data_IF_446834983084
#
_entry.id   IF_446834983084
#
_cell.length_a   1.000
_cell.length_b   1.000
_cell.length_c   1.000
_cell.angle_alpha   90.00
_cell.angle_beta   90.00
_cell.angle_gamma   90.00
#
_symmetry.space_group_name_H-M   'P 1'
#
loop_
_entity.id
_entity.type
_entity.pdbx_description
1 polymer ?
#
# COMPACT_ATOMS: atom_id res chain seq x y z
N UNK A 1 12.37 -23.21 8.63
CA UNK A 1 12.79 -21.72 8.24
C UNK A 1 11.93 -20.65 9.21
N UNK A 2 12.31 -19.50 9.79
CA UNK A 2 11.94 -18.82 10.64
C UNK A 2 11.23 -18.01 9.77
N UNK A 3 10.35 -17.19 9.97
CA UNK A 3 10.01 -15.85 9.28
C UNK A 3 10.02 -14.41 9.80
N UNK A 4 10.57 -13.86 9.36
CA UNK A 4 10.75 -12.21 9.81
C UNK A 4 9.14 -11.70 9.96
N UNK A 5 8.81 -10.90 10.94
CA UNK A 5 7.55 -10.40 10.96
C UNK A 5 7.94 -8.64 11.55
N UNK A 6 6.93 -7.74 10.89
CA UNK A 6 6.92 -6.41 11.83
C UNK A 6 5.31 -6.49 12.32
N UNK A 7 4.95 -5.34 13.42
CA UNK A 7 3.48 -5.46 13.55
C UNK A 7 3.06 -3.66 13.71
N UNK A 8 2.43 -3.38 13.01
CA UNK A 8 1.87 -1.79 13.50
C UNK A 8 0.75 -1.69 13.35
N UNK A 9 0.15 -1.32 14.74
CA UNK A 9 -1.05 -1.17 15.42
C UNK A 9 -1.61 -0.42 14.76
N UNK A 10 -3.39 -0.60 14.52
CA UNK A 10 -4.24 0.85 14.12
C UNK A 10 -3.73 1.94 15.01
N UNK A 11 -3.59 2.99 14.47
CA UNK A 11 -3.60 4.39 14.93
C UNK A 11 -4.55 5.42 14.98
N UNK A 12 -5.89 6.09 15.54
CA UNK A 12 -6.96 7.21 15.67
C UNK A 12 -6.64 7.69 16.48
N UNK A 13 -6.98 8.87 16.30
CA UNK A 13 -7.26 9.67 17.09
C UNK A 13 -9.16 9.70 18.04
N UNK A 14 -8.59 9.73 19.35
CA UNK A 14 -9.54 9.63 20.07
C UNK A 14 -10.74 10.62 19.57
N UNK A 15 -10.03 11.84 19.65
CA UNK A 15 -10.81 13.41 19.43
C UNK A 15 -12.01 13.16 17.84
N UNK A 16 -11.71 12.03 17.08
CA UNK A 16 -12.84 11.40 15.71
C UNK A 16 -13.81 10.62 16.19
N UNK A 17 -14.53 11.51 15.84
CA UNK A 17 -15.93 10.63 16.56
C UNK A 17 -16.80 10.16 15.68
N UNK A 18 -16.70 8.97 15.39
CA UNK A 18 -17.88 7.98 14.84
C UNK A 18 -18.23 6.58 15.54
N UNK A 19 -19.19 6.18 15.20
CA UNK A 19 -20.06 5.09 16.09
C UNK A 19 -19.68 3.67 15.33
N UNK A 20 -19.25 3.61 14.40
CA UNK A 20 -18.66 2.30 13.55
C UNK A 20 -17.90 2.35 12.61
N UNK A 21 -17.32 1.41 12.36
CA UNK A 21 -17.05 0.26 13.27
C UNK A 21 -15.97 0.91 14.73
N UNK A 22 -16.46 -0.26 15.95
CA UNK A 22 -16.22 0.08 16.93
C UNK A 22 -14.26 0.48 16.82
N UNK A 23 -14.00 1.25 18.01
CA UNK A 23 -12.65 1.39 18.05
C UNK A 23 -11.87 -0.33 17.87
N UNK A 24 -12.62 -0.80 19.08
CA UNK A 24 -12.30 -2.31 19.33
C UNK A 24 -12.27 -3.42 18.13
N UNK A 25 -12.51 -2.75 16.92
CA UNK A 25 -12.73 -3.67 15.96
C UNK A 25 -11.59 -3.35 14.96
N UNK A 26 -10.49 -2.26 15.33
CA UNK A 26 -9.36 -2.05 14.58
C UNK A 26 -8.09 -2.35 15.02
N UNK A 27 -7.61 -3.40 14.72
CA UNK A 27 -6.63 -4.03 15.41
C UNK A 27 -5.04 -3.55 15.00
N UNK A 28 -4.50 -3.77 13.91
CA UNK A 28 -3.24 -2.97 13.44
C UNK A 28 -3.20 -4.32 11.70
N UNK A 29 -1.82 -4.19 11.38
CA UNK A 29 -1.03 -4.96 10.28
C UNK A 29 0.07 -5.50 10.53
N UNK A 30 0.51 -6.53 10.26
CA UNK A 30 1.34 -7.61 10.44
C UNK A 30 2.19 -7.19 8.32
N UNK A 31 3.56 -7.33 8.61
CA UNK A 31 4.46 -7.40 7.26
C UNK A 31 5.27 -8.72 7.41
N UNK A 32 5.10 -9.89 6.74
CA UNK A 32 5.61 -10.76 6.93
C UNK A 32 6.43 -11.25 5.87
N UNK A 33 7.72 -11.06 6.12
CA UNK A 33 8.94 -11.48 5.21
C UNK A 33 8.91 -13.01 4.50
N UNK A 34 8.43 -13.50 3.74
CA UNK A 34 8.58 -14.88 2.90
C UNK A 34 10.28 -14.80 1.92
N UNK A 35 11.14 -15.60 2.32
CA UNK A 35 12.45 -15.35 1.78
C UNK A 35 12.08 -16.17 0.65
N UNK A 36 13.21 -16.36 -0.64
CA UNK A 36 12.85 -17.54 -1.29
C UNK A 36 14.82 -17.72 -1.68
N UNK A 37 15.12 -18.50 -0.90
CA UNK A 37 16.52 -18.68 -0.91
C UNK A 37 17.16 -19.43 -1.67
N UNK A 38 16.15 -20.28 -2.71
CA UNK A 38 16.59 -21.15 -3.72
C UNK A 38 17.24 -20.00 -4.67
N UNK A 39 17.39 -20.86 -6.15
CA UNK A 39 17.70 -20.20 -7.17
C UNK A 39 16.49 -20.47 -7.97
N UNK A 40 15.45 -20.50 -8.14
CA UNK A 40 13.88 -20.95 -8.48
C UNK A 40 12.97 -20.47 -8.25
N UNK A 41 11.88 -20.03 -9.07
CA UNK A 41 10.97 -19.38 -8.31
C UNK A 41 10.29 -20.23 -7.50
N UNK A 42 9.58 -19.88 -6.55
CA UNK A 42 8.70 -20.05 -5.73
C UNK A 42 7.16 -19.63 -5.06
N UNK A 43 6.36 -20.56 -4.91
CA UNK A 43 5.06 -20.55 -4.88
C UNK A 43 4.54 -20.22 -4.07
N UNK A 44 3.83 -19.38 -3.20
CA UNK A 44 2.73 -19.85 -1.76
C UNK A 44 1.19 -20.53 -2.44
N UNK A 45 1.23 -21.34 -1.71
CA UNK A 45 0.25 -22.97 -2.09
C UNK A 45 -0.72 -22.28 -1.29
N UNK A 46 -0.81 -22.07 0.25
CA UNK A 46 -1.89 -22.20 0.51
C UNK A 46 -1.02 -20.85 2.38
N UNK A 47 -2.04 -20.00 2.94
CA UNK A 47 -1.81 -19.08 4.17
C UNK A 47 -2.88 -20.08 4.87
N UNK A 48 -2.29 -19.85 6.42
CA UNK A 48 -3.07 -21.21 7.60
C UNK A 48 -3.06 -19.51 8.78
N UNK A 49 -4.15 -19.42 9.16
CA UNK A 49 -3.84 -18.67 10.47
C UNK A 49 -4.63 -19.50 11.34
N UNK A 50 -4.36 -19.33 12.64
CA UNK A 50 -5.03 -20.32 13.70
C UNK A 50 -5.81 -21.82 13.57
N UNK A 51 -4.54 -22.13 12.38
CA UNK A 51 -5.84 -23.61 11.64
C UNK A 51 -6.70 -23.07 10.62
N UNK A 52 -6.74 -22.28 10.29
CA UNK A 52 -7.74 -22.16 9.51
C UNK A 52 -7.11 -20.93 7.99
N UNK A 53 -7.43 -22.01 6.59
CA UNK A 53 -6.67 -20.86 5.54
C UNK A 53 -7.73 -19.76 5.35
N UNK A 54 -6.40 -18.86 4.97
CA UNK A 54 -7.09 -17.16 5.12
C UNK A 54 -7.69 -17.22 3.71
N UNK A 55 -8.08 -18.08 2.51
CA UNK A 55 -9.14 -17.74 1.64
C UNK A 55 -10.57 -18.44 1.76
N UNK A 56 -10.76 -19.37 3.59
CA UNK A 56 -11.75 -20.03 4.25
C UNK A 56 -12.64 -18.58 4.96
N UNK A 57 -11.60 -17.72 5.73
CA UNK A 57 -12.46 -16.80 6.31
C UNK A 57 -12.93 -15.96 5.38
N UNK A 58 -14.08 -15.65 5.94
CA UNK A 58 -14.78 -14.61 5.68
C UNK A 58 -14.08 -13.11 5.88
N UNK A 59 -13.92 -12.42 4.85
CA UNK A 59 -13.38 -11.07 4.80
C UNK A 59 -14.46 -10.64 5.93
N UNK A 60 -13.55 -9.65 6.92
CA UNK A 60 -14.52 -8.79 8.18
C UNK A 60 -14.27 -9.97 9.10
N UNK A 61 -14.01 -10.83 9.38
CA UNK A 61 -14.23 -11.63 10.63
C UNK A 61 -12.63 -12.52 10.88
N UNK A 62 -12.35 -10.92 12.06
CA UNK A 62 -11.15 -11.32 12.57
C UNK A 62 -9.66 -10.79 11.24
N UNK A 63 -9.42 -10.88 10.31
CA UNK A 63 -9.38 -10.75 9.16
C UNK A 63 -9.53 -9.74 8.47
N UNK A 64 -9.43 -8.40 8.13
CA UNK A 64 -9.92 -7.43 7.26
C UNK A 64 -9.47 -7.92 5.72
N UNK A 65 -8.47 -7.92 5.54
CA UNK A 65 -7.67 -8.24 4.38
C UNK A 65 -6.56 -9.37 4.31
N UNK A 66 -6.35 -9.65 2.94
CA UNK A 66 -4.80 -9.57 3.18
C UNK A 66 -4.22 -9.62 1.65
N UNK A 67 -2.93 -9.25 1.61
CA UNK A 67 -1.83 -9.34 0.54
C UNK A 67 -0.76 -10.24 0.49
N UNK A 68 -0.47 -10.94 -0.71
CA UNK A 68 0.82 -11.38 -1.31
C UNK A 68 1.29 -10.63 -2.32
N UNK A 69 2.38 -9.98 -1.90
CA UNK A 69 3.28 -9.06 -2.75
C UNK A 69 3.73 -9.72 -4.36
N UNK A 70 3.85 -10.78 -3.71
CA UNK A 70 4.32 -11.71 -5.26
C UNK A 70 4.14 -13.23 -5.25
N UNK A 71 3.13 -13.55 -5.97
CA UNK A 71 2.20 -15.12 -5.99
C UNK A 71 3.43 -16.13 -6.39
N UNK A 72 4.32 -15.50 -7.36
CA UNK A 72 5.79 -16.22 -7.58
C UNK A 72 6.82 -15.72 -6.93
N UNK A 73 7.45 -16.00 -6.10
CA UNK A 73 8.68 -15.59 -5.38
C UNK A 73 9.84 -15.30 -6.17
N UNK A 74 10.35 -14.41 -7.20
CA UNK A 74 11.67 -14.52 -7.48
C UNK A 74 13.16 -15.40 -7.09
N UNK A 75 13.94 -15.96 -7.71
CA UNK A 75 15.09 -16.40 -6.91
C UNK A 75 15.90 -15.39 -5.86
N UNK A 76 16.50 -15.87 -4.69
CA UNK A 76 17.35 -15.62 -3.97
C UNK A 76 16.47 -13.56 -3.37
N UNK A 77 15.18 -13.55 -3.16
CA UNK A 77 14.59 -12.74 -2.85
C UNK A 77 13.82 -12.64 -1.94
N UNK A 78 12.76 -11.53 -1.60
CA UNK A 78 11.54 -12.28 -0.50
C UNK A 78 10.18 -11.51 -1.48
N UNK A 79 9.48 -11.43 -0.90
CA UNK A 79 8.27 -11.60 -0.63
C UNK A 79 7.08 -11.01 0.38
N UNK A 80 6.79 -10.52 0.53
CA UNK A 80 5.96 -9.85 2.04
C UNK A 80 3.96 -10.21 1.82
N UNK A 81 3.48 -10.52 2.38
CA UNK A 81 2.32 -11.20 3.16
C UNK A 81 2.08 -10.13 4.44
N UNK A 82 1.38 -9.25 3.89
CA UNK A 82 0.72 -7.98 4.27
C UNK A 82 -0.87 -8.55 5.23
N UNK A 83 -0.82 -8.63 6.34
CA UNK A 83 -2.27 -9.35 6.78
C UNK A 83 -2.56 -8.09 7.77
N UNK A 84 -4.18 -7.92 7.47
CA UNK A 84 -4.65 -6.89 8.20
C UNK A 84 -6.04 -7.32 8.97
N UNK A 85 -5.59 -7.27 10.55
CA UNK A 85 -6.58 -7.93 11.23
C UNK A 85 -7.14 -7.18 12.51
N UNK A 86 -8.24 -7.80 12.61
CA UNK A 86 -8.74 -6.87 13.52
C UNK A 86 -8.57 -7.30 14.75
N UNK A 87 -8.97 -6.66 16.40
CA UNK A 87 -8.42 -6.43 17.53
C UNK A 87 -9.37 -7.84 18.04
N UNK A 88 -10.13 -8.59 17.70
CA UNK A 88 -10.82 -10.22 18.33
C UNK A 88 -9.46 -10.90 18.23
N UNK A 89 -9.49 -10.91 16.73
CA UNK A 89 -8.24 -11.95 16.77
C UNK A 89 -6.85 -11.74 17.55
N UNK A 90 -6.67 -10.91 17.33
CA UNK A 90 -5.26 -10.31 18.38
C UNK A 90 -5.33 -10.39 19.85
N UNK A 91 -6.06 -9.89 20.33
CA UNK A 91 -6.56 -10.18 21.83
C UNK A 91 -6.69 -11.70 22.47
N UNK A 92 -7.35 -12.67 21.33
CA UNK A 92 -7.07 -14.21 21.37
C UNK A 92 -6.13 -14.50 21.97
N UNK A 93 -4.81 -13.72 21.67
CA UNK A 93 -3.28 -14.42 21.87
C UNK A 93 -2.37 -14.61 20.45
N UNK A 94 -1.54 -14.83 20.71
CA UNK A 94 -0.47 -15.02 19.25
C UNK A 94 -0.92 -15.60 18.04
N UNK A 95 -0.89 -15.05 17.36
CA UNK A 95 -1.57 -15.72 15.55
C UNK A 95 -0.31 -16.84 15.36
N UNK A 96 -0.85 -18.20 15.13
CA UNK A 96 0.38 -19.19 14.39
C UNK A 96 -0.21 -18.59 12.93
N UNK A 97 0.71 -18.28 12.13
CA UNK A 97 0.85 -18.75 10.82
C UNK A 97 2.10 -19.44 10.20
N UNK A 98 1.15 -20.31 9.39
CA UNK A 98 1.48 -21.65 8.66
C UNK A 98 1.60 -21.06 6.88
N UNK A 99 2.79 -20.92 6.63
CA UNK A 99 2.72 -21.14 5.42
C UNK A 99 3.29 -21.66 4.40
N UNK A 100 2.28 -23.04 3.45
CA UNK A 100 2.70 -23.53 2.43
C UNK A 100 3.05 -23.21 1.10
N UNK A 101 4.10 -23.82 0.65
CA UNK A 101 4.78 -23.30 -0.45
C UNK A 101 4.50 -24.44 -1.52
N UNK A 102 4.53 -24.18 -2.83
CA UNK A 102 4.39 -25.07 -4.01
C UNK A 102 5.27 -25.99 -4.48
N UNK A 103 6.54 -25.81 -3.64
CA UNK A 103 7.31 -27.07 -3.29
C UNK A 103 7.21 -28.21 -2.15
N UNK A 104 6.13 -28.22 -1.27
CA UNK A 104 5.66 -29.00 -0.45
C UNK A 104 6.61 -28.65 1.06
N UNK A 105 7.17 -27.63 0.93
CA UNK A 105 7.87 -26.98 2.25
C UNK A 105 7.04 -25.80 2.78
N UNK A 106 7.27 -25.87 3.90
CA UNK A 106 6.70 -24.91 5.06
C UNK A 106 7.54 -24.23 5.84
N UNK A 107 6.68 -23.05 6.34
CA UNK A 107 7.32 -22.14 6.85
C UNK A 107 6.35 -21.56 7.74
N UNK A 108 6.74 -22.23 9.47
CA UNK A 108 5.92 -21.53 10.65
C UNK A 108 6.35 -20.21 11.25
N UNK A 109 5.36 -19.32 11.84
CA UNK A 109 5.57 -18.18 12.76
C UNK A 109 4.41 -18.19 13.80
N UNK A 110 4.71 -17.23 14.92
CA UNK A 110 4.14 -17.03 16.03
C UNK A 110 4.01 -15.36 16.22
N UNK A 111 3.09 -15.10 15.70
CA UNK A 111 2.99 -13.39 15.44
C UNK A 111 2.74 -13.03 16.10
N UNK A 112 3.38 -12.08 16.95
CA UNK A 112 2.95 -10.88 18.37
C UNK A 112 2.81 -10.07 18.14
N UNK A 113 1.44 -9.08 18.83
CA UNK A 113 1.18 -8.23 18.47
C UNK A 113 2.23 -6.92 19.06
N UNK A 114 3.45 -6.99 19.35
CA UNK A 114 3.98 -5.67 19.77
C UNK A 114 4.90 -4.71 18.96
N UNK A 115 4.13 -3.51 19.39
CA UNK A 115 4.38 -2.82 18.48
C UNK A 115 6.01 -2.34 19.02
N UNK A 116 7.24 -1.86 17.81
CA UNK A 116 8.17 -1.39 18.17
C UNK A 116 7.88 0.45 18.95
N UNK A 117 9.35 0.60 19.50
CA UNK A 117 9.06 1.86 19.78
C UNK A 117 9.87 2.33 18.83
N UNK A 118 9.37 2.57 17.78
CA UNK A 118 9.81 3.31 16.26
C UNK A 118 9.14 2.61 14.94
N UNK A 119 9.22 3.69 14.52
CA UNK A 119 7.95 3.77 13.37
C UNK A 119 8.57 3.92 11.75
N UNK A 120 8.70 2.91 10.70
CA UNK A 120 8.95 3.94 9.40
C UNK A 120 8.16 4.13 9.26
N UNK A 121 8.61 5.65 9.08
CA UNK A 121 7.65 6.91 8.58
C UNK A 121 7.22 7.30 7.10
N UNK A 122 8.56 7.05 6.68
CA UNK A 122 8.28 7.62 5.03
C UNK A 122 9.16 6.55 4.09
N UNK A 123 8.96 5.91 2.69
CA UNK A 123 10.18 5.66 2.23
C UNK A 123 9.86 5.78 0.86
N UNK A 124 11.25 6.45 0.22
CA UNK A 124 10.57 6.73 -1.55
C UNK A 124 12.34 6.34 -2.03
N UNK A 125 11.44 6.63 -3.53
CA UNK A 125 12.91 5.93 -4.46
C UNK A 125 12.69 7.42 -5.66
N UNK A 126 13.41 7.73 -5.97
CA UNK A 126 14.03 8.63 -6.98
C UNK A 126 15.30 7.76 -7.93
N UNK A 127 14.47 7.27 -8.95
CA UNK A 127 15.70 6.32 -9.74
C UNK A 127 15.79 5.07 -8.85
N UNK A 128 17.31 5.19 -8.81
CA UNK A 128 17.66 4.03 -7.77
C UNK A 128 18.26 4.33 -6.32
N UNK A 129 17.99 6.22 -6.31
CA UNK A 129 17.74 6.85 -4.73
C UNK A 129 17.23 6.01 -3.56
N UNK A 130 17.40 5.94 -2.46
CA UNK A 130 16.22 4.39 -1.40
C UNK A 130 16.26 6.17 -0.88
N UNK A 131 15.37 6.97 0.01
CA UNK A 131 15.38 7.55 1.41
C UNK A 131 14.65 6.63 2.10
N UNK A 132 15.03 6.68 3.05
CA UNK A 132 13.66 6.01 4.46
C UNK A 132 13.92 6.65 5.71
N UNK A 133 12.71 7.31 6.20
CA UNK A 133 12.65 8.13 7.12
C UNK A 133 12.16 7.25 8.23
N UNK A 134 12.77 6.67 9.52
CA UNK A 134 12.57 6.35 10.71
C UNK A 134 12.24 7.29 11.84
N UNK A 135 10.98 7.03 12.57
CA UNK A 135 10.29 8.08 13.68
C UNK A 135 10.66 7.26 14.95
N UNK A 136 11.79 7.70 15.82
CA UNK A 136 12.11 7.26 17.07
C UNK A 136 10.64 7.57 18.13
N UNK A 137 9.53 6.57 18.29
CA UNK A 137 8.68 6.63 19.42
C UNK A 137 9.09 6.75 20.62
N UNK A 138 10.58 6.15 20.69
CA UNK A 138 10.85 5.72 22.62
C UNK A 138 10.99 6.91 23.03
N UNK A 139 10.48 7.56 24.31
CA UNK A 139 10.53 8.85 24.88
C UNK A 139 11.51 8.90 25.61
N UNK A 140 12.79 8.23 25.84
CA UNK A 140 13.78 8.65 26.45
C UNK A 140 15.35 7.98 26.01
N UNK A 141 15.27 6.81 25.06
CA UNK A 141 15.99 6.48 24.69
C UNK A 141 16.48 6.89 23.20
N UNK A 142 17.72 7.02 22.72
CA UNK A 142 18.06 7.55 21.15
C UNK A 142 17.70 5.89 20.31
N UNK A 143 17.88 6.08 19.38
CA UNK A 143 17.45 5.08 18.23
C UNK A 143 18.49 4.73 16.93
N UNK A 144 19.21 3.57 17.14
CA UNK A 144 20.38 3.33 15.87
C UNK A 144 19.34 2.99 15.30
N UNK A 145 19.73 3.69 13.72
CA UNK A 145 19.65 2.36 12.44
C UNK A 145 21.01 1.68 12.37
N UNK A 146 20.48 0.03 12.22
CA UNK A 146 21.71 -0.53 12.16
C UNK A 146 21.99 -1.55 10.70
N UNK A 147 20.47 -1.81 10.29
CA UNK A 147 20.63 -2.09 8.89
C UNK A 147 19.28 -1.93 8.05
N UNK A 148 19.80 -2.11 6.60
CA UNK A 148 18.51 -1.97 5.84
C UNK A 148 18.56 -2.89 4.91
N UNK A 149 17.32 -3.03 4.44
CA UNK A 149 17.45 -4.28 3.40
C UNK A 149 15.98 -3.96 2.70
N UNK A 150 16.57 -4.26 1.66
CA UNK A 150 15.44 -4.33 0.86
C UNK A 150 14.98 -5.81 -0.27
N UNK A 151 14.17 -6.36 -0.46
CA UNK A 151 14.34 -7.33 -1.23
C UNK A 151 14.64 -8.52 -0.33
N UNK A 152 14.60 -8.32 1.07
CA UNK A 152 15.79 -9.24 1.63
C UNK A 152 17.70 -9.20 1.45
N UNK A 153 17.86 -8.23 0.76
CA UNK A 153 18.96 -7.74 0.60
C UNK A 153 19.54 -6.67 1.45
N UNK A 154 20.79 -6.86 2.05
CA UNK A 154 21.09 -5.67 2.98
C UNK A 154 21.58 -4.62 1.57
N UNK A 155 21.44 -3.06 2.17
CA UNK A 155 22.16 -2.32 1.21
C UNK A 155 22.85 -1.40 2.56
N UNK A 156 24.15 -0.86 1.68
CA UNK A 156 24.91 0.11 2.58
C UNK A 156 23.96 1.27 2.61
N UNK A 157 24.20 2.41 3.68
CA UNK A 157 23.14 3.42 4.04
C UNK A 157 24.06 4.10 4.57
N UNK A 158 23.69 5.55 4.38
CA UNK A 158 24.22 6.71 5.40
C UNK A 158 22.90 7.26 5.67
N UNK A 159 23.07 7.44 7.09
CA UNK A 159 22.10 8.28 8.60
C UNK A 159 22.41 9.51 8.06
N UNK A 160 21.64 10.35 8.04
CA UNK A 160 21.98 11.77 7.97
C UNK A 160 22.52 12.10 9.56
N UNK A 161 22.13 11.59 10.46
CA UNK A 161 22.55 11.42 12.30
C UNK A 161 22.91 9.87 12.51
N UNK A 162 24.07 9.99 13.46
CA UNK A 162 24.26 8.46 13.85
C UNK A 162 22.57 7.66 14.56
N UNK A 163 21.99 8.53 15.31
CA UNK A 163 20.91 8.12 15.84
C UNK A 163 19.55 8.98 15.96
N UNK A 164 18.41 8.58 15.97
CA UNK A 164 17.85 9.38 16.18
C UNK A 164 17.03 9.74 17.38
N UNK A 165 17.05 10.87 17.77
CA UNK A 165 16.46 11.72 19.04
C UNK A 165 15.48 11.08 19.48
N UNK A 166 15.18 10.72 21.15
CA UNK A 166 13.93 10.13 21.67
C UNK A 166 12.70 11.19 21.28
N UNK A 167 11.48 10.35 21.19
CA UNK A 167 10.57 11.16 21.85
C UNK A 167 9.97 11.96 20.08
N UNK A 168 9.70 11.38 19.13
CA UNK A 168 9.48 11.69 17.89
C UNK A 168 10.59 12.20 17.08
N UNK A 169 11.96 12.02 17.23
CA UNK A 169 13.03 12.58 16.71
C UNK A 169 12.94 11.79 15.25
N UNK A 170 13.69 12.13 14.07
CA UNK A 170 13.38 11.59 12.94
C UNK A 170 14.81 11.55 12.28
N UNK A 171 15.12 10.25 11.55
CA UNK A 171 16.22 10.01 11.43
C UNK A 171 16.50 9.68 9.65
N UNK A 172 17.16 10.26 8.87
CA UNK A 172 16.61 9.87 7.27
C UNK A 172 18.02 8.90 6.57
N UNK A 173 17.65 7.43 6.37
CA UNK A 173 18.62 6.80 5.86
C UNK A 173 18.67 6.95 3.93
N UNK A 174 19.97 7.59 3.77
CA UNK A 174 20.05 7.11 2.32
C UNK A 174 20.51 6.02 1.28
N UNK A 175 20.40 5.02 0.60
CA UNK A 175 20.91 4.20 0.34
C UNK A 175 20.85 3.96 -1.16
N UNK A 176 21.85 3.39 -2.07
CA UNK A 176 21.51 3.57 -3.46
C UNK A 176 20.93 1.87 -3.80
N UNK A 177 19.81 1.49 -4.82
CA UNK A 177 19.87 0.40 -5.44
C UNK A 177 20.68 0.00 -6.12
N UNK A 178 21.16 -1.73 -6.66
CA UNK A 178 21.92 -2.23 -7.45
C UNK A 178 21.58 -1.62 -8.96
N UNK A 179 20.13 -2.02 -9.01
CA UNK A 179 19.41 -1.26 -9.86
C UNK A 179 18.15 -0.26 -9.93
N UNK A 180 18.22 -0.06 -11.15
CA UNK A 180 16.44 1.08 -11.19
C UNK A 180 15.20 -0.17 -10.49
N UNK A 181 14.60 -0.14 -10.24
CA UNK A 181 13.22 -0.35 -9.66
C UNK A 181 12.22 -0.67 -10.80
N UNK A 182 11.26 -1.91 -11.69
CA UNK A 182 10.10 -1.60 -12.17
C UNK A 182 9.32 -0.64 -11.62
N UNK A 183 8.29 0.31 -12.35
CA UNK A 183 7.52 1.76 -11.66
C UNK A 183 5.89 1.00 -11.15
N UNK A 184 5.81 -0.06 -11.26
CA UNK A 184 4.97 -1.15 -10.57
C UNK A 184 5.32 -2.10 -9.72
N UNK A 185 6.49 -2.35 -9.34
CA UNK A 185 6.81 -3.13 -8.60
C UNK A 185 7.06 -2.51 -6.83
N UNK A 186 6.02 -3.02 -6.01
CA UNK A 186 6.19 -2.87 -4.75
C UNK A 186 7.53 -3.54 -4.30
N UNK A 187 8.85 -3.16 -3.47
CA UNK A 187 9.66 -3.48 -2.72
C UNK A 187 9.38 -4.02 -1.18
N UNK A 188 9.44 -5.17 -0.87
CA UNK A 188 9.67 -5.45 0.98
C UNK A 188 10.77 -4.56 1.26
N UNK A 189 10.71 -3.42 2.30
CA UNK A 189 11.31 -2.92 3.42
C UNK A 189 11.37 -3.17 4.63
N UNK A 190 12.39 -3.77 4.85
CA UNK A 190 13.07 -3.87 6.61
C UNK A 190 13.89 -2.87 6.82
N UNK A 191 13.93 -2.29 8.37
CA UNK A 191 15.03 -1.19 8.80
C UNK A 191 15.42 -2.13 10.09
N UNK A 192 16.49 -2.78 10.74
CA UNK A 192 16.76 -2.86 12.10
C UNK A 192 16.94 -1.64 12.59
N UNK A 193 16.60 -1.72 13.89
CA UNK A 193 17.10 -0.57 14.74
C UNK A 193 17.43 -1.32 16.06
N UNK A 194 18.12 -0.39 17.10
CA UNK A 194 18.48 -0.47 18.55
C UNK A 194 18.04 0.56 19.03
N UNK A 195 17.50 0.32 20.14
CA UNK A 195 16.78 1.46 21.08
C UNK A 195 17.84 0.56 22.38
N UNK A 196 18.18 1.99 23.45
CA UNK A 196 18.93 1.24 24.07
C UNK A 196 19.66 -0.33 23.93
N UNK A 197 19.37 -1.45 24.70
CA UNK A 197 19.88 -2.74 24.59
C UNK A 197 18.77 -4.04 23.62
N UNK A 198 17.96 -3.00 23.12
CA UNK A 198 16.59 -3.96 22.79
C UNK A 198 17.25 -3.69 20.99
N UNK A 199 17.16 -4.74 20.16
CA UNK A 199 16.85 -4.70 18.68
C UNK A 199 15.58 -5.20 18.44
N UNK A 200 14.68 -3.93 17.54
CA UNK A 200 13.88 -3.90 16.69
C UNK A 200 13.84 -4.22 15.31
N UNK A 201 12.86 -4.96 14.75
CA UNK A 201 12.61 -4.52 12.81
C UNK A 201 11.51 -3.79 12.86
N UNK A 202 11.56 -2.98 12.04
CA UNK A 202 10.51 -2.07 11.25
C UNK A 202 10.04 -2.52 10.16
N UNK A 203 9.02 -2.81 9.65
CA UNK A 203 8.51 -3.40 8.37
C UNK A 203 7.67 -2.13 7.42
N UNK A 204 7.64 -2.69 6.30
CA UNK A 204 6.50 -2.08 5.15
C UNK A 204 7.03 -2.12 3.63
N UNK A 205 6.77 -1.08 2.53
CA UNK A 205 7.07 -1.75 1.09
C UNK A 205 7.38 0.10 0.94
N UNK A 206 8.35 0.12 -0.18
CA UNK A 206 8.53 1.13 -1.07
C UNK A 206 8.43 0.90 -2.44
N UNK A 207 7.40 1.85 -3.35
CA UNK A 207 7.33 2.00 -4.39
C UNK A 207 8.15 2.72 -5.32
N UNK A 208 8.96 2.75 -6.40
CA UNK A 208 9.25 3.86 -7.64
C UNK A 208 7.34 4.63 -7.85
N UNK A 209 7.82 5.84 -7.01
CA UNK A 209 6.17 6.93 -7.54
C UNK A 209 7.17 7.64 -7.89
N UNK A 210 6.41 8.45 -8.50
CA UNK A 210 6.55 10.06 -9.47
C UNK A 210 6.18 10.72 -7.78
N UNK A 211 7.42 11.80 -7.54
CA UNK A 211 6.91 12.57 -6.55
C UNK A 211 6.44 13.50 -7.21
N UNK A 212 5.50 13.83 -7.82
CA UNK A 212 4.81 14.71 -8.47
C UNK A 212 3.64 15.17 -7.92
N UNK A 213 2.99 16.09 -6.81
CA UNK A 213 1.32 15.84 -6.45
C UNK A 213 0.71 16.92 -7.76
N UNK A 214 0.01 16.58 -8.26
CA UNK A 214 -0.86 17.20 -9.51
C UNK A 214 -1.74 17.78 -8.10
N UNK A 215 -2.25 19.15 -8.91
CA UNK A 215 -3.40 19.90 -8.57
C UNK A 215 -4.93 19.34 -9.27
N UNK A 216 -5.16 18.10 -8.40
CA UNK A 216 -6.48 17.91 -9.19
C UNK A 216 -8.20 18.03 -8.56
N UNK A 217 -8.70 18.27 -9.86
CA UNK A 217 -10.02 18.81 -9.52
C UNK A 217 -10.71 18.21 -9.88
N UNK A 218 -12.01 17.43 -9.12
CA UNK A 218 -12.90 16.46 -9.10
C UNK A 218 -14.10 16.89 -10.80
N UNK A 219 -13.88 17.07 -11.33
CA UNK A 219 -14.61 17.86 -12.57
C UNK A 219 -14.18 16.48 -14.02
N UNK A 220 -15.74 16.09 -14.06
CA UNK A 220 -15.28 15.46 -15.49
C UNK A 220 -15.94 16.31 -16.51
N UNK A 221 -16.19 17.18 -16.49
CA UNK A 221 -16.63 18.03 -17.99
C UNK A 221 -15.56 18.46 -18.66
N UNK A 222 -14.76 18.82 -17.67
CA UNK A 222 -13.71 19.35 -19.00
C UNK A 222 -13.13 18.65 -19.63
N UNK A 223 -13.26 17.60 -19.56
CA UNK A 223 -13.06 16.74 -21.19
C UNK A 223 -14.05 16.97 -22.36
N UNK A 224 -15.17 17.36 -22.05
CA UNK A 224 -16.72 17.98 -23.28
C UNK A 224 -16.43 19.40 -23.27
N UNK A 225 -16.15 19.65 -22.08
CA UNK A 225 -16.39 21.32 -22.22
C UNK A 225 -14.72 22.45 -22.39
N UNK A 226 -14.73 22.98 -23.39
CA UNK A 226 -13.07 23.43 -23.44
C UNK A 226 -13.16 24.92 -22.37
N UNK A 227 -14.41 25.93 -22.28
CA UNK A 227 -14.68 26.76 -21.77
C UNK A 227 -14.54 26.54 -19.85
N UNK A 228 -15.12 25.31 -19.33
CA UNK A 228 -15.17 24.82 -18.09
C UNK A 228 -13.61 24.55 -18.04
N UNK A 229 -12.68 23.72 -19.22
CA UNK A 229 -11.61 23.09 -18.76
C UNK A 229 -10.32 24.25 -18.77
N UNK A 230 -10.57 25.29 -19.50
CA UNK A 230 -9.85 26.95 -19.71
C UNK A 230 -10.15 27.43 -18.21
N UNK A 231 -11.47 28.02 -18.08
CA UNK A 231 -11.48 28.01 -16.65
C UNK A 231 -10.77 27.36 -15.36
N UNK A 232 -10.52 26.54 -15.42
CA UNK A 232 -9.94 25.34 -14.36
C UNK A 232 -8.52 25.56 -14.44
N UNK A 233 -7.57 25.45 -15.64
CA UNK A 233 -6.43 25.85 -16.01
C UNK A 233 -5.88 27.19 -15.68
N UNK A 234 -6.76 28.15 -15.76
CA UNK A 234 -6.49 29.60 -15.21
C UNK A 234 -5.84 29.68 -13.76
N UNK A 235 -6.57 28.78 -13.15
CA UNK A 235 -6.71 28.66 -11.63
C UNK A 235 -5.44 27.80 -11.18
N UNK A 236 -4.75 27.24 -12.71
CA UNK A 236 -3.31 26.73 -11.57
C UNK A 236 -3.79 24.59 -11.68
N UNK A 237 -4.85 24.15 -11.80
CA UNK A 237 -5.56 22.76 -12.32
C UNK A 237 -4.82 22.41 -13.45
N UNK A 238 -4.37 20.95 -13.62
CA UNK A 238 -3.59 20.34 -13.76
C UNK A 238 -3.92 18.88 -14.49
N UNK A 239 -4.92 18.10 -13.19
CA UNK A 239 -5.44 17.22 -13.11
C UNK A 239 -7.06 16.80 -12.90
N UNK A 240 -7.40 16.22 -13.62
CA UNK A 240 -8.92 15.95 -13.60
C UNK A 240 -9.46 14.68 -13.61
N UNK A 241 -10.45 14.17 -13.13
CA UNK A 241 -11.52 12.91 -12.60
C UNK A 241 -11.51 12.83 -14.22
N UNK A 242 -11.23 11.27 -14.70
CA UNK A 242 -12.32 10.99 -15.98
C UNK A 242 -12.57 9.99 -15.42
N UNK A 243 -13.96 9.48 -16.41
CA UNK A 243 -14.69 8.28 -16.20
C UNK A 243 -14.55 7.22 -17.50
N UNK A 244 -13.70 6.12 -17.03
CA UNK A 244 -13.09 5.15 -17.66
C UNK A 244 -13.86 3.98 -17.70
N UNK A 245 -14.54 3.73 -19.21
CA UNK A 245 -15.56 2.90 -19.67
C UNK A 245 -15.05 1.73 -20.50
N UNK A 246 -15.80 0.94 -20.22
CA UNK A 246 -15.20 -0.67 -21.39
C UNK A 246 -15.40 -0.07 -22.38
N UNK A 247 -16.28 0.45 -23.30
CA UNK A 247 -16.18 1.17 -24.52
C UNK A 247 -15.91 1.98 -24.55
N UNK A 248 -14.98 2.11 -26.22
CA UNK A 248 -13.85 3.17 -26.38
C UNK A 248 -14.94 4.23 -26.67
N UNK A 249 -14.83 5.23 -26.32
CA UNK A 249 -16.07 6.85 -25.99
C UNK A 249 -15.20 7.68 -26.76
N UNK A 250 -15.75 8.80 -27.81
CA UNK A 250 -15.38 9.98 -28.01
C UNK A 250 -14.11 10.67 -27.30
N UNK A 251 -15.30 10.99 -25.79
CA UNK A 251 -14.42 11.94 -25.07
C UNK A 251 -12.83 11.06 -24.61
N UNK A 252 -12.86 9.92 -24.55
CA UNK A 252 -11.96 9.21 -24.67
C UNK A 252 -10.55 9.22 -25.19
N UNK A 253 -11.18 9.00 -26.61
CA UNK A 253 -9.90 9.50 -27.79
C UNK A 253 -9.56 10.87 -27.94
N UNK A 254 -10.51 11.78 -27.82
CA UNK A 254 -9.85 13.74 -27.26
C UNK A 254 -8.84 13.75 -26.20
N UNK A 255 -9.48 13.17 -24.94
CA UNK A 255 -8.87 13.54 -23.81
C UNK A 255 -7.75 13.06 -24.05
N UNK A 256 -7.00 11.87 -24.64
CA UNK A 256 -5.39 11.30 -24.48
C UNK A 256 -4.82 11.28 -26.25
N UNK A 257 -5.69 11.55 -27.25
CA UNK A 257 -4.72 11.91 -27.96
C UNK A 257 -4.75 13.40 -28.01
N UNK A 258 -5.56 14.43 -27.94
CA UNK A 258 -5.68 15.78 -28.18
C UNK A 258 -5.44 16.36 -26.85
N UNK A 259 -5.96 16.59 -25.82
CA UNK A 259 -6.32 17.42 -24.75
C UNK A 259 -4.65 17.30 -23.63
N UNK A 260 -4.88 15.65 -23.28
CA UNK A 260 -3.47 15.57 -22.64
C UNK A 260 -2.18 15.94 -22.88
N UNK A 261 -1.86 15.22 -24.02
CA UNK A 261 -0.73 16.08 -25.15
C UNK A 261 -0.44 17.27 -25.07
N UNK A 262 -1.25 18.03 -25.71
CA UNK A 262 -1.26 19.50 -25.81
C UNK A 262 -1.46 20.69 -24.99
N UNK A 263 -2.32 20.37 -24.04
CA UNK A 263 -2.84 21.30 -22.68
C UNK A 263 -1.67 20.75 -21.41
N UNK A 264 -0.87 20.05 -21.40
CA UNK A 264 0.13 19.61 -20.32
C UNK A 264 -1.31 18.88 -19.20
N UNK A 265 -2.28 18.31 -19.22
CA UNK A 265 -3.34 18.04 -18.08
C UNK A 265 -3.31 16.39 -18.15
N UNK A 266 -3.16 16.06 -16.78
CA UNK A 266 -2.87 14.54 -16.45
C UNK A 266 -4.77 14.33 -15.98
N UNK A 267 -4.85 13.21 -16.23
CA UNK A 267 -6.21 12.06 -15.86
C UNK A 267 -5.98 11.64 -14.86
N UNK A 268 -6.37 11.60 -13.75
CA UNK A 268 -7.63 10.52 -12.31
C UNK A 268 -8.40 9.44 -13.17
N UNK A 269 -8.28 8.64 -13.73
CA UNK A 269 -9.67 7.29 -13.85
C UNK A 269 -10.32 6.96 -12.75
N UNK A 270 -11.58 7.14 -12.62
CA UNK A 270 -12.10 5.71 -11.56
C UNK A 270 -13.09 5.00 -13.37
N UNK A 271 -12.55 3.65 -12.80
CA UNK A 271 -12.91 2.85 -14.12
C UNK A 271 -14.33 1.90 -13.67
N UNK A 272 -14.67 2.41 -12.51
CA UNK A 272 -15.78 1.92 -12.06
C UNK A 272 -15.73 0.68 -10.88
N UNK A 273 -16.69 0.82 -9.73
CA UNK A 273 -16.72 -0.36 -8.89
C UNK A 273 -17.70 -1.33 -8.70
N UNK A 274 -17.84 -2.44 -8.01
CA UNK A 274 -16.78 -2.96 -7.85
C UNK A 274 -16.14 -3.98 -9.05
N UNK A 275 -16.55 -4.15 -10.54
CA UNK A 275 -15.69 -4.31 -11.57
C UNK A 275 -15.17 -2.90 -12.37
N UNK A 276 -14.15 -2.86 -12.23
CA UNK A 276 -13.30 -1.89 -12.95
C UNK A 276 -13.51 -2.36 -14.54
N UNK A 277 -13.64 -1.67 -15.47
CA UNK A 277 -13.57 -1.40 -16.82
C UNK A 277 -12.03 -1.74 -17.39
N UNK A 278 -11.76 -3.21 -17.06
CA UNK A 278 -10.68 -3.92 -17.39
C UNK A 278 -10.30 -2.96 -18.78
N UNK A 279 -11.10 -3.49 -19.83
CA UNK A 279 -10.53 -3.22 -21.39
C UNK A 279 -10.11 -1.52 -21.41
N UNK A 280 -11.03 -0.85 -21.13
CA UNK A 280 -10.39 0.72 -20.41
C UNK A 280 -8.60 0.85 -20.22
N UNK A 281 -8.54 0.13 -19.10
CA UNK A 281 -7.35 -0.23 -18.59
C UNK A 281 -6.28 -0.97 -18.97
N UNK A 282 -6.63 -2.00 -19.88
CA UNK A 282 -5.64 -2.63 -20.84
C UNK A 282 -5.22 -1.56 -22.21
N UNK A 283 -6.04 -0.66 -22.79
CA UNK A 283 -6.09 -0.03 -23.75
C UNK A 283 -5.02 1.41 -23.34
N UNK A 284 -5.08 2.03 -22.15
CA UNK A 284 -4.24 3.06 -21.33
C UNK A 284 -3.48 2.46 -20.72
N UNK A 285 -2.94 0.97 -20.06
CA UNK A 285 -2.33 0.79 -18.90
C UNK A 285 -0.86 1.44 -19.49
N UNK A 286 -0.36 1.82 -20.51
CA UNK A 286 1.07 2.80 -20.65
C UNK A 286 1.15 3.83 -21.12
N UNK A 287 -0.61 5.07 -20.65
CA UNK A 287 -0.44 6.31 -21.08
C UNK A 287 -0.36 7.13 -20.09
N UNK A 288 0.90 7.96 -20.43
CA UNK A 288 2.26 8.88 -19.37
C UNK A 288 0.79 9.96 -19.32
N UNK A 289 -0.02 10.15 -19.37
CA UNK A 289 -0.82 10.61 -19.18
C UNK A 289 -1.89 10.66 -18.00
N UNK A 290 -1.91 9.44 -17.37
CA UNK A 290 -3.05 9.34 -16.33
C UNK A 290 -1.80 8.92 -15.56
N UNK A 291 -1.91 9.77 -14.03
CA UNK A 291 -1.07 9.32 -13.00
C UNK A 291 -1.60 8.26 -12.24
N UNK A 292 -2.50 8.09 -12.39
CA UNK A 292 -2.69 7.07 -11.16
C UNK A 292 -4.60 6.78 -11.16
N UNK A 293 -4.78 5.33 -11.02
CA UNK A 293 -5.99 4.98 -10.69
C UNK A 293 -6.86 4.59 -9.68
N UNK A 294 -8.03 5.43 -9.81
CA UNK A 294 -8.69 4.98 -8.66
C UNK A 294 -9.31 3.92 -8.06
N UNK A 295 -9.44 3.64 -7.23
CA UNK A 295 -10.14 2.50 -6.80
C UNK A 295 -11.99 2.87 -6.72
N UNK A 296 -12.49 3.65 -5.96
CA UNK A 296 -13.07 4.24 -5.37
C UNK A 296 -13.18 5.14 -4.39
N UNK A 297 -13.58 6.27 -4.79
CA UNK A 297 -14.41 7.50 -3.98
C UNK A 297 -14.76 7.05 -2.94
N UNK A 298 -14.57 7.29 -1.70
CA UNK A 298 -15.06 7.28 -0.55
C UNK A 298 -15.78 5.76 0.10
N UNK A 299 -15.03 4.83 -0.12
CA UNK A 299 -15.29 3.48 0.17
C UNK A 299 -16.12 3.17 1.39
N UNK A 300 -15.22 3.52 2.46
CA UNK A 300 -15.80 4.04 3.22
C UNK A 300 -17.04 4.04 3.96
N UNK A 301 -17.84 5.07 3.57
CA UNK A 301 -19.37 5.64 3.38
C UNK A 301 -20.58 4.86 2.97
N UNK A 302 -19.85 3.67 1.85
CA UNK A 302 -20.18 2.70 1.05
C UNK A 302 -21.37 1.55 2.23
N UNK A 303 -22.65 1.47 2.21
CA UNK A 303 -23.54 0.38 2.35
C UNK A 303 -23.01 -0.89 2.04
N UNK A 304 -22.39 -1.76 2.52
CA UNK A 304 -22.11 -3.11 2.67
C UNK A 304 -23.02 -4.05 1.60
N UNK A 305 -24.45 -3.44 2.13
CA UNK A 305 -25.32 -4.57 1.24
C UNK A 305 -25.64 -3.92 -0.26
N UNK A 306 -24.93 -2.71 -0.84
CA UNK A 306 -25.02 -3.03 -1.67
C UNK A 306 -24.05 -3.42 -2.52
N UNK A 307 -23.10 -4.10 -2.11
CA UNK A 307 -22.03 -5.14 -2.67
C UNK A 307 -22.55 -6.59 -1.90
N UNK A 308 -23.40 -6.93 -1.78
CA UNK A 308 -23.77 -8.29 -1.25
C UNK A 308 -23.46 -8.80 0.13
N UNK A 309 -23.29 -7.57 0.68
CA UNK A 309 -23.16 -7.76 2.03
C UNK A 309 -21.32 -7.69 2.13
N UNK A 310 -19.88 -7.62 1.18
CA UNK A 310 -19.09 -7.76 1.05
C UNK A 310 -18.44 -6.66 2.30
N UNK A 311 -16.99 -7.29 3.38
CA UNK A 311 -16.21 -6.02 3.78
C UNK A 311 -16.07 -5.40 3.04
N UNK A 312 -15.77 -4.49 3.35
CA UNK A 312 -15.28 -2.93 1.78
C UNK A 312 -13.84 -2.90 1.49
N UNK A 313 -13.17 -3.25 3.03
CA UNK A 313 -11.92 -2.98 3.03
C UNK A 313 -11.14 -4.02 2.00
N UNK A 314 -11.79 -5.62 2.36
CA UNK A 314 -11.46 -6.92 1.08
C UNK A 314 -12.02 -6.20 -0.13
N UNK A 315 -12.85 -6.21 -0.33
CA UNK A 315 -13.46 -5.73 -1.21
C UNK A 315 -12.29 -4.57 -2.10
N UNK A 316 -12.06 -3.86 -1.41
CA UNK A 316 -11.08 -2.79 -2.08
C UNK A 316 -9.71 -3.41 -2.39
N UNK A 317 -9.05 -4.12 -1.72
CA UNK A 317 -7.90 -4.98 -2.10
C UNK A 317 -7.88 -5.93 -2.98
N UNK A 318 -9.58 -6.36 -3.25
CA UNK A 318 -10.00 -7.39 -4.70
C UNK A 318 -9.33 -6.13 -6.02
N UNK A 319 -10.39 -5.44 -5.63
CA UNK A 319 -10.21 -4.00 -6.60
C UNK A 319 -9.32 -3.67 -6.89
N UNK A 320 -8.33 -3.48 -6.31
CA UNK A 320 -6.58 -2.82 -6.28
C UNK A 320 -5.83 -4.16 -7.39
N UNK A 321 -5.65 -5.10 -6.98
CA UNK A 321 -5.53 -5.95 -7.35
C UNK A 321 -5.06 -6.28 -8.78
N UNK A 322 -6.42 -5.80 -8.95
CA UNK A 322 -6.77 -5.58 -10.41
C UNK A 322 -5.68 -4.99 -11.51
N UNK A 323 -5.41 -3.61 -10.57
CA UNK A 323 -4.82 -2.74 -10.89
C UNK A 323 -3.31 -3.27 -11.30
N UNK A 324 -2.99 -3.82 -10.13
CA UNK A 324 -1.31 -4.29 -9.83
C UNK A 324 -0.90 -5.27 -10.50
N UNK A 325 -1.76 -6.54 -10.94
CA UNK A 325 -1.32 -7.85 -11.72
C UNK A 325 -0.59 -7.13 -13.06
N UNK A 326 -0.86 -5.89 -13.68
CA UNK A 326 -0.51 -5.35 -14.62
C UNK A 326 0.59 -4.99 -14.92
N UNK A 327 1.64 -5.23 -15.90
CA UNK A 327 2.75 -4.36 -15.91
C UNK A 327 2.35 -2.87 -16.79
N UNK A 328 3.17 -1.95 -16.28
CA UNK A 328 2.78 -0.87 -16.65
C UNK A 328 2.13 0.15 -16.25
N UNK A 329 0.75 -0.66 -15.34
CA UNK A 329 -0.07 0.36 -14.80
C UNK A 329 0.63 1.62 -13.60
N UNK A 330 0.45 2.85 -13.51
CA UNK A 330 0.57 3.42 -12.82
C UNK A 330 0.10 3.11 -11.62
N UNK A 331 0.14 4.17 -9.99
CA UNK A 331 0.18 3.81 -8.54
C UNK A 331 -1.57 3.69 -8.86
N UNK A 332 -1.90 3.08 -7.45
CA UNK A 332 -3.24 3.07 -7.37
C UNK A 332 -3.58 3.96 -6.13
N UNK A 333 -5.00 4.79 -6.33
CA UNK A 333 -5.44 5.88 -5.74
C UNK A 333 -6.74 5.44 -4.67
N UNK A 334 -7.15 5.65 -3.50
CA UNK A 334 -7.60 5.78 -2.78
C UNK A 334 -8.33 6.99 -1.81
N UNK A 335 -9.35 7.62 -1.70
CA UNK A 335 -9.86 8.55 -1.27
C UNK A 335 -10.79 8.00 -0.12
N UNK A 336 -10.36 8.36 1.13
CA UNK A 336 -11.48 7.81 2.28
C UNK A 336 -12.01 9.69 3.12
N UNK A 337 -13.52 8.75 2.75
CA UNK A 337 -14.60 10.50 3.27
C UNK A 337 -13.61 10.20 5.77
N UNK A 338 -13.53 9.34 6.21
CA UNK A 338 -13.08 9.14 7.51
C UNK A 338 -11.59 8.62 7.59
N UNK A 339 -10.80 9.41 8.37
CA UNK A 339 -9.79 9.19 9.13
C UNK A 339 -9.46 8.16 10.29
N UNK A 340 -10.90 7.96 10.51
CA UNK A 340 -10.68 6.71 11.93
C UNK A 340 -10.90 5.60 11.10
N UNK A 341 -11.01 5.18 9.67
CA UNK A 341 -11.10 4.04 8.91
C UNK A 341 -9.49 3.49 7.74
N UNK A 342 -8.64 4.61 8.27
CA UNK A 342 -7.74 5.14 7.40
C UNK A 342 -7.05 3.61 7.18
N UNK A 343 -6.35 3.25 8.82
CA UNK A 343 -6.13 2.24 9.46
C UNK A 343 -6.18 0.53 8.22
N UNK A 344 -7.31 1.03 7.89
CA UNK A 344 -7.82 -0.12 7.68
C UNK A 344 -7.45 -0.25 6.20
N UNK A 345 -7.44 1.08 5.62
CA UNK A 345 -7.31 0.75 3.94
C UNK A 345 -6.03 1.52 3.58
N UNK A 346 -5.26 1.67 4.37
CA UNK A 346 -3.55 2.46 4.11
C UNK A 346 -2.88 1.85 3.07
N UNK A 347 -2.54 0.83 3.48
CA UNK A 347 -1.81 -0.02 2.81
C UNK A 347 -2.58 -0.71 1.34
N UNK A 348 -3.83 -0.82 1.29
CA UNK A 348 -4.66 -1.18 -0.32
C UNK A 348 -4.00 0.23 -1.31
N UNK A 349 -3.88 0.79 -1.23
CA UNK A 349 -4.05 1.71 -2.72
C UNK A 349 -2.37 2.22 -1.89
N UNK A 350 -1.69 2.12 -3.36
CA UNK A 350 -0.44 3.38 -3.56
C UNK A 350 -0.06 4.40 -2.88
N UNK A 351 -1.42 5.06 -3.02
CA UNK A 351 -1.77 6.48 -2.23
C UNK A 351 -2.98 6.76 -1.86
N UNK A 352 -2.82 6.54 -0.30
CA UNK A 352 -3.89 6.47 0.59
C UNK A 352 -4.44 8.07 0.94
N UNK A 353 -5.22 9.05 0.59
CA UNK A 353 -6.06 10.34 0.94
C UNK A 353 -7.50 9.94 1.95
N UNK A 354 -7.63 11.04 2.69
CA UNK A 354 -8.67 11.21 2.78
C UNK A 354 -9.38 12.44 3.02
N UNK A 355 -10.39 12.72 2.50
CA UNK A 355 -11.28 14.14 2.72
C UNK A 355 -11.21 14.52 4.24
N UNK A 356 -10.65 15.74 4.56
CA UNK A 356 -11.14 16.29 5.95
C UNK A 356 -11.80 17.40 6.28
#
# INVERSE_FOLDING_TARGET
MQLEYFYRPHRSSARIREPEPSLKQLGGTFWVYLPNPTRIPRSVSSIILNGRDVESMRPGRGLNWYRLTHELIPPRTTAMLILNLQRELLDAGPIELLVRFGDGTQAQAKLTPIAPPAVLASAWLEGRRLTVVVRNDDPARPMRATRLRVDGRSLRFRALAPDAEPNGGLNFLSATLPAEPAPHRSLPLQVDVQIGDQAWMLGGSVRPLQRFFPLGAWRTRVWEDDAERAAWRERGFDTFVFDGRAELTETERRAFSDICPNEKIKALPFCGFPRPATAFIERNRQNAHIIAYMIKDEPDWSDPAQFEGWHLPALCERVAKVFRDREGIPPVYLNLARSRRFGEFAEIPDIACYDA
#
